data_IF_303547905335
#
_entry.id   IF_303547905335
#
_cell.length_a   1.000
_cell.length_b   1.000
_cell.length_c   1.000
_cell.angle_alpha   90.00
_cell.angle_beta   90.00
_cell.angle_gamma   90.00
#
_symmetry.space_group_name_H-M   'P 1'
#
loop_
_entity.id
_entity.type
_entity.pdbx_description
1 polymer ?
#
# COMPACT_ATOMS: atom_id res chain seq x y z
N UNK A 1 -65.96 -33.14 16.87
CA UNK A 1 -65.76 -32.38 15.33
C UNK A 1 -65.33 -30.93 16.07
N UNK A 2 -64.87 -30.39 14.81
CA UNK A 2 -64.30 -29.09 14.92
C UNK A 2 -63.27 -28.80 15.04
N UNK A 3 -62.20 -28.00 14.30
CA UNK A 3 -61.01 -27.57 14.15
C UNK A 3 -60.49 -27.02 13.13
N UNK A 4 -60.63 -26.24 12.66
CA UNK A 4 -60.67 -25.18 11.66
C UNK A 4 -59.09 -24.60 11.78
N UNK A 5 -58.21 -24.55 11.06
CA UNK A 5 -57.08 -23.34 10.98
C UNK A 5 -56.55 -22.91 9.73
N UNK A 6 -56.84 -21.98 9.24
CA UNK A 6 -56.29 -21.27 8.04
C UNK A 6 -54.73 -20.63 7.52
N UNK A 7 -54.98 -20.57 6.24
CA UNK A 7 -53.72 -20.39 5.44
C UNK A 7 -53.05 -19.04 5.54
N UNK A 8 -51.79 -19.06 4.91
CA UNK A 8 -50.75 -18.06 5.20
C UNK A 8 -49.82 -17.93 6.26
N UNK A 9 -48.68 -17.30 5.85
CA UNK A 9 -48.09 -16.71 4.96
C UNK A 9 -46.40 -17.05 4.60
N UNK A 10 -46.11 -17.07 3.26
CA UNK A 10 -44.76 -17.27 2.79
C UNK A 10 -43.99 -16.12 2.95
N UNK A 11 -42.97 -16.45 3.32
CA UNK A 11 -41.58 -15.49 3.65
C UNK A 11 -41.22 -15.32 3.09
N UNK A 12 -41.08 -13.81 2.70
CA UNK A 12 -40.38 -12.73 2.03
C UNK A 12 -39.89 -11.92 3.14
N UNK A 13 -38.73 -12.12 3.12
CA UNK A 13 -37.74 -11.21 3.71
C UNK A 13 -36.63 -10.62 2.95
N UNK A 14 -37.24 -9.33 2.17
CA UNK A 14 -36.86 -8.36 1.53
C UNK A 14 -36.43 -8.57 1.65
N UNK A 15 -34.47 -8.50 0.61
CA UNK A 15 -33.28 -8.32 0.78
C UNK A 15 -33.08 -7.06 0.23
N UNK A 16 -32.49 -6.07 1.12
CA UNK A 16 -32.32 -4.40 0.65
C UNK A 16 -30.93 -3.79 1.43
N UNK A 17 -30.03 -4.93 1.29
CA UNK A 17 -28.87 -4.05 1.50
C UNK A 17 -28.18 -3.53 0.35
N UNK A 18 -28.63 -2.32 0.53
CA UNK A 18 -28.23 -1.16 -0.40
C UNK A 18 -26.84 -0.54 0.10
N UNK A 19 -25.87 -2.05 -0.20
CA UNK A 19 -24.50 -1.26 -0.58
C UNK A 19 -24.66 -0.20 -0.85
N UNK A 20 -24.66 1.26 -0.67
CA UNK A 20 -24.31 2.05 -0.71
C UNK A 20 -23.01 2.64 -1.54
N UNK A 21 -21.85 1.91 -2.17
CA UNK A 21 -21.07 2.11 -2.98
C UNK A 21 -21.23 3.60 -2.85
N UNK A 22 -19.96 4.66 -2.01
CA UNK A 22 -19.81 6.14 -1.91
C UNK A 22 -18.75 5.55 -2.91
N UNK A 23 -19.29 5.82 -4.10
CA UNK A 23 -18.13 6.48 -5.11
C UNK A 23 -18.21 8.08 -5.10
N UNK A 24 -17.97 8.30 -4.27
CA UNK A 24 -17.16 9.48 -3.95
C UNK A 24 -16.14 9.46 -5.35
N UNK A 25 -15.61 11.06 -5.97
CA UNK A 25 -14.36 11.07 -6.45
C UNK A 25 -12.86 10.46 -5.86
N UNK A 26 -12.11 9.79 -6.72
CA UNK A 26 -11.41 9.22 -6.27
C UNK A 26 -10.26 10.85 -5.44
N UNK A 27 -9.45 10.52 -4.69
CA UNK A 27 -8.89 11.39 -3.69
C UNK A 27 -7.88 11.61 -5.26
N UNK A 28 -7.79 13.36 -4.99
CA UNK A 28 -6.53 14.14 -5.93
C UNK A 28 -4.98 13.42 -5.45
N UNK A 29 -4.55 12.94 -6.56
CA UNK A 29 -3.28 13.22 -6.51
C UNK A 29 -2.31 13.70 -5.42
N UNK A 30 -1.59 13.09 -4.95
CA UNK A 30 -0.77 13.68 -3.96
C UNK A 30 0.21 14.51 -4.78
N UNK A 31 1.11 15.42 -4.24
CA UNK A 31 2.87 15.66 -4.53
C UNK A 31 3.80 15.18 -4.37
N UNK A 32 4.83 14.72 -5.07
CA UNK A 32 6.05 14.30 -4.93
C UNK A 32 6.72 14.33 -3.64
N UNK A 33 6.40 15.25 -3.13
CA UNK A 33 7.18 15.24 -1.86
C UNK A 33 6.12 14.81 -0.50
N UNK A 34 5.34 14.94 -0.85
CA UNK A 34 3.81 13.88 0.13
C UNK A 34 4.05 12.78 0.24
N UNK A 35 4.04 12.12 -1.37
CA UNK A 35 4.23 10.36 -1.59
C UNK A 35 5.86 10.24 -1.41
N UNK A 36 6.84 11.09 -1.17
CA UNK A 36 8.36 10.89 -0.62
C UNK A 36 8.33 10.44 0.95
N UNK A 37 7.18 11.29 1.03
CA UNK A 37 7.24 11.55 2.69
C UNK A 37 6.97 10.15 3.42
N UNK A 38 5.63 9.80 2.96
CA UNK A 38 4.75 8.25 3.21
C UNK A 38 5.85 7.14 2.90
N UNK A 39 6.61 6.95 1.61
CA UNK A 39 7.82 6.53 1.35
C UNK A 39 9.12 6.05 2.05
N UNK A 40 9.47 7.20 2.59
CA UNK A 40 10.52 7.46 3.44
C UNK A 40 10.76 7.30 4.88
N UNK A 41 9.08 7.35 5.55
CA UNK A 41 8.77 6.92 6.70
C UNK A 41 8.77 5.86 6.98
N UNK A 42 8.02 4.75 5.94
CA UNK A 42 8.20 3.16 5.88
C UNK A 42 9.16 2.81 5.65
N UNK A 43 10.19 3.08 4.85
CA UNK A 43 11.47 2.51 4.48
C UNK A 43 12.04 2.59 5.87
N UNK A 44 11.96 3.49 6.31
CA UNK A 44 12.89 3.60 7.87
C UNK A 44 12.31 3.25 8.81
N UNK A 45 11.04 3.00 8.64
CA UNK A 45 10.25 1.62 9.80
C UNK A 45 10.68 0.15 9.17
N UNK A 46 10.69 0.18 8.20
CA UNK A 46 11.28 -1.03 7.66
C UNK A 46 12.76 -1.67 7.63
N UNK A 47 13.60 -0.62 7.92
CA UNK A 47 15.25 -1.06 8.22
C UNK A 47 15.52 -0.91 9.36
N UNK A 48 14.55 -0.37 10.52
CA UNK A 48 14.35 -0.17 11.76
C UNK A 48 14.03 -1.82 12.22
N UNK A 49 12.66 -2.28 12.41
CA UNK A 49 12.59 -3.49 11.36
C UNK A 49 13.23 -4.63 11.63
N UNK A 50 14.37 -4.47 10.28
CA UNK A 50 14.77 -5.80 9.92
C UNK A 50 16.32 -5.61 11.19
N UNK A 51 16.53 -4.75 11.80
CA UNK A 51 17.90 -4.23 12.28
C UNK A 51 17.02 -4.74 13.48
N UNK A 52 16.43 -4.49 14.63
CA UNK A 52 15.82 -4.50 15.76
C UNK A 52 14.85 -5.82 16.08
N UNK A 53 13.95 -6.36 15.00
CA UNK A 53 13.06 -7.41 15.40
C UNK A 53 13.48 -8.80 15.33
N UNK A 54 13.13 -9.26 16.59
CA UNK A 54 13.51 -10.59 17.12
C UNK A 54 13.08 -11.90 16.02
N UNK A 55 11.89 -11.82 15.56
CA UNK A 55 10.82 -12.21 14.75
C UNK A 55 10.68 -11.83 13.74
N UNK A 56 10.20 -12.53 12.49
CA UNK A 56 9.72 -12.15 11.32
C UNK A 56 8.07 -11.70 10.94
N UNK A 57 7.73 -12.06 12.06
CA UNK A 57 6.36 -11.61 11.93
C UNK A 57 6.24 -9.94 12.62
N UNK A 58 7.59 -9.62 13.37
CA UNK A 58 7.30 -8.43 13.40
C UNK A 58 7.98 -7.31 12.03
N UNK A 59 8.52 -8.04 11.31
CA UNK A 59 8.88 -7.37 10.13
C UNK A 59 7.68 -7.44 9.14
N UNK A 60 6.86 -8.61 8.99
CA UNK A 60 5.65 -8.42 8.49
C UNK A 60 4.54 -7.58 9.05
N UNK A 61 4.34 -7.48 10.14
CA UNK A 61 3.88 -6.20 10.54
C UNK A 61 3.84 -4.67 10.24
N UNK A 62 5.07 -4.87 10.15
CA UNK A 62 5.72 -2.97 9.60
C UNK A 62 5.32 -3.42 7.87
N UNK A 63 5.46 -4.79 7.41
CA UNK A 63 4.95 -4.56 5.87
C UNK A 63 3.37 -4.14 5.73
N UNK A 64 2.78 -4.79 6.56
CA UNK A 64 1.26 -4.57 6.42
C UNK A 64 0.81 -3.48 6.27
N UNK A 65 1.47 -2.99 7.43
CA UNK A 65 1.65 -1.33 7.76
C UNK A 65 2.06 -0.10 6.59
N UNK A 66 3.07 -0.35 6.00
CA UNK A 66 3.16 0.10 4.79
C UNK A 66 2.30 0.11 3.84
N UNK A 67 1.93 -1.14 3.17
CA UNK A 67 0.96 -1.38 2.18
C UNK A 67 -0.35 -0.58 2.72
N UNK A 68 -0.76 -0.57 3.71
CA UNK A 68 -2.17 0.22 4.59
C UNK A 68 -1.69 1.70 3.93
N UNK A 69 -0.33 2.08 4.66
CA UNK A 69 -0.33 3.81 4.36
C UNK A 69 -0.23 4.10 2.70
N UNK A 70 0.17 3.22 1.72
CA UNK A 70 0.49 3.12 0.66
C UNK A 70 -0.75 3.26 -0.15
N UNK A 71 -2.07 2.42 0.12
CA UNK A 71 -3.65 2.16 0.03
C UNK A 71 -3.85 3.67 0.00
N UNK A 72 -3.95 4.28 1.10
CA UNK A 72 -4.84 5.62 1.25
C UNK A 72 -4.17 6.47 0.67
N UNK A 73 -2.98 6.36 -0.05
CA UNK A 73 -2.38 7.59 -0.65
C UNK A 73 -2.73 7.33 -2.34
N UNK A 74 -3.08 8.55 -2.93
CA UNK A 74 -3.28 8.43 -4.42
C UNK A 74 -1.96 9.11 -4.88
N UNK A 75 -1.08 8.26 -5.67
CA UNK A 75 0.08 8.75 -6.17
C UNK A 75 0.25 9.69 -7.27
N UNK A 76 1.45 10.42 -7.24
CA UNK A 76 1.20 11.18 -8.58
C UNK A 76 1.29 10.61 -10.27
N UNK A 77 0.50 10.75 -11.14
CA UNK A 77 -0.25 10.03 -12.00
C UNK A 77 0.67 9.34 -13.13
N UNK A 78 2.02 9.92 -13.11
CA UNK A 78 3.05 9.08 -13.51
C UNK A 78 3.98 7.89 -12.65
N UNK A 79 3.37 7.76 -11.61
CA UNK A 79 3.56 6.90 -10.36
C UNK A 79 2.79 5.70 -9.99
N UNK A 80 1.38 5.98 -10.80
CA UNK A 80 0.00 4.61 -10.70
C UNK A 80 0.88 3.07 -11.12
N UNK A 81 1.45 3.08 -11.53
CA UNK A 81 2.24 1.71 -12.49
C UNK A 81 3.02 1.42 -11.50
N UNK A 82 3.49 1.89 -10.93
CA UNK A 82 5.32 1.83 -9.83
C UNK A 82 4.17 1.20 -8.62
N UNK A 83 3.50 2.07 -8.07
CA UNK A 83 3.02 2.63 -7.03
C UNK A 83 2.14 1.10 -6.87
N UNK A 84 1.21 0.57 -7.61
CA UNK A 84 0.28 -0.72 -7.73
C UNK A 84 1.77 -2.00 -7.80
N UNK A 85 2.50 -1.70 -8.77
CA UNK A 85 3.49 -3.05 -8.33
C UNK A 85 4.59 -3.07 -7.09
N UNK A 86 4.48 -1.73 -6.59
CA UNK A 86 5.63 -1.88 -5.27
C UNK A 86 4.56 -2.34 -4.10
N UNK A 87 2.94 -1.85 -4.08
CA UNK A 87 2.30 -3.16 -2.99
C UNK A 87 2.18 -4.47 -3.34
N UNK A 88 2.26 -4.54 -4.61
CA UNK A 88 1.96 -6.37 -5.36
C UNK A 88 2.93 -7.17 -4.22
N UNK A 89 4.84 -6.37 -5.21
CA UNK A 89 5.61 -6.70 -4.41
C UNK A 89 6.03 -7.03 -2.73
N UNK A 90 4.99 -5.36 -1.85
CA UNK A 90 4.87 -5.81 -0.32
C UNK A 90 4.27 -6.64 0.04
N UNK A 91 2.93 -6.92 -0.79
CA UNK A 91 2.11 -7.99 -0.54
C UNK A 91 2.96 -9.46 -0.87
N UNK A 92 3.73 -9.89 -1.59
CA UNK A 92 4.75 -11.01 -1.71
C UNK A 92 5.32 -11.51 -0.38
N UNK A 93 5.97 -10.13 -0.13
CA UNK A 93 6.99 -9.98 1.15
C UNK A 93 6.27 -10.47 2.55
N UNK A 94 4.72 -10.12 2.63
CA UNK A 94 4.09 -10.54 3.74
C UNK A 94 4.32 -11.88 4.25
N UNK A 95 4.33 -13.22 3.35
CA UNK A 95 4.61 -14.24 3.32
C UNK A 95 6.27 -14.57 3.71
N UNK A 96 6.63 -13.52 3.03
CA UNK A 96 8.58 -14.34 3.33
C UNK A 96 8.94 -12.47 3.86
N UNK A 97 8.94 -12.22 4.75
CA UNK A 97 9.34 -10.47 5.50
C UNK A 97 10.46 -10.46 5.37
N UNK A 98 11.55 -11.49 5.02
CA UNK A 98 12.64 -11.45 4.50
C UNK A 98 13.34 -11.26 2.81
N UNK A 99 12.12 -11.50 2.44
CA UNK A 99 12.40 -11.36 1.03
C UNK A 99 12.89 -10.30 0.31
N UNK A 100 12.79 -8.89 0.58
CA UNK A 100 13.03 -7.40 0.57
C UNK A 100 14.62 -7.06 0.41
N UNK A 101 14.95 -7.94 1.58
CA UNK A 101 16.56 -7.83 2.01
C UNK A 101 17.66 -8.66 0.26
N UNK A 102 16.83 -9.13 -0.27
CA UNK A 102 17.44 -10.36 -1.12
C UNK A 102 16.98 -9.84 -2.58
N UNK A 103 15.70 -9.28 -2.78
CA UNK A 103 14.86 -9.31 -4.23
C UNK A 103 14.86 -7.43 -3.78
N UNK A 104 15.11 -7.17 -5.27
CA UNK A 104 15.04 -5.64 -5.33
C UNK A 104 13.35 -5.85 -6.01
N UNK A 105 13.67 -3.97 -5.25
CA UNK A 105 11.93 -3.36 -5.52
C UNK A 105 11.63 -3.44 -7.33
N UNK A 106 10.57 -3.36 -7.74
CA UNK A 106 10.29 -2.42 -8.95
C UNK A 106 10.38 -0.89 -8.82
N UNK A 107 10.91 -0.76 -9.81
CA UNK A 107 11.67 1.09 -10.04
C UNK A 107 10.15 1.37 -11.20
N UNK A 108 10.49 3.15 -10.87
CA UNK A 108 9.38 3.94 -11.87
C UNK A 108 10.42 3.84 -12.81
N UNK A 109 9.87 4.53 -14.16
CA UNK A 109 10.53 4.94 -15.15
C UNK A 109 11.74 5.91 -14.85
N UNK A 110 12.95 6.18 -15.56
CA UNK A 110 14.18 7.35 -15.26
C UNK A 110 14.31 7.73 -14.71
N UNK A 111 13.04 8.95 -15.60
CA UNK A 111 12.78 10.27 -15.33
C UNK A 111 12.35 10.95 -14.25
N UNK A 112 11.02 9.93 -13.91
CA UNK A 112 10.51 10.36 -12.96
C UNK A 112 11.11 9.60 -11.50
N UNK A 113 12.11 8.72 -11.29
CA UNK A 113 12.42 8.30 -10.78
C UNK A 113 14.27 9.23 -10.51
N UNK A 114 14.73 9.91 -11.35
CA UNK A 114 15.32 10.90 -11.16
C UNK A 114 14.73 12.59 -10.55
N UNK A 115 13.33 12.47 -10.93
CA UNK A 115 12.79 13.45 -10.64
C UNK A 115 12.25 13.39 -8.77
N UNK A 116 11.97 12.19 -8.34
CA UNK A 116 11.77 12.08 -7.52
C UNK A 116 13.28 11.94 -6.33
N UNK A 117 14.25 11.37 -6.78
CA UNK A 117 15.57 11.33 -6.27
C UNK A 117 16.19 12.84 -6.15
N UNK A 118 15.87 13.87 -6.79
CA UNK A 118 16.37 15.18 -6.71
C UNK A 118 15.52 15.86 -5.44
N UNK A 119 13.99 15.14 -5.28
CA UNK A 119 13.26 15.69 -3.86
C UNK A 119 13.56 15.32 -2.83
N UNK A 120 14.20 14.49 -2.97
CA UNK A 120 14.50 13.85 -1.31
C UNK A 120 14.92 14.14 -0.80
N UNK A 121 15.96 15.06 -0.81
CA UNK A 121 16.90 16.11 0.16
C UNK A 121 15.78 17.64 0.73
N UNK A 122 14.68 17.55 0.21
CA UNK A 122 13.84 18.45 0.43
C UNK A 122 12.73 18.04 2.02
N UNK A 123 12.13 17.30 1.42
CA UNK A 123 11.52 16.43 2.36
C UNK A 123 12.35 15.89 3.70
N UNK A 124 11.14 16.04 4.72
CA UNK A 124 12.09 15.89 6.37
C UNK A 124 12.20 14.24 6.73
N UNK A 125 11.14 13.64 5.93
CA UNK A 125 10.94 11.97 6.23
C UNK A 125 12.45 11.56 5.37
N UNK A 126 13.02 11.82 4.58
CA UNK A 126 13.64 11.17 3.94
C UNK A 126 15.25 11.57 4.31
N UNK A 127 15.74 11.08 4.98
CA UNK A 127 17.13 10.73 5.90
C UNK A 127 17.81 9.91 5.06
N UNK A 128 17.42 9.18 4.72
CA UNK A 128 18.53 7.65 4.15
C UNK A 128 17.97 8.13 2.81
N UNK A 129 19.41 8.17 1.17
CA UNK A 129 19.21 7.49 0.45
C UNK A 129 18.28 6.35 -0.21
N UNK A 130 17.22 6.93 -1.10
CA UNK A 130 15.87 5.56 -0.90
C UNK A 130 15.95 4.82 -2.56
N UNK A 131 16.03 3.50 -2.93
CA UNK A 131 16.18 3.22 -4.26
C UNK A 131 15.78 4.10 -5.09
N UNK A 132 15.28 5.15 -5.09
CA UNK A 132 15.08 6.52 -6.45
C UNK A 132 16.70 6.97 -6.34
N UNK A 133 17.36 6.89 -5.40
CA UNK A 133 18.32 7.76 -5.67
C UNK A 133 19.95 6.49 -6.05
N UNK A 134 19.41 4.90 -6.32
CA UNK A 134 20.70 4.24 -6.24
C UNK A 134 21.19 4.27 -7.44
N UNK A 135 22.19 3.26 -8.05
CA UNK A 135 22.92 3.02 -9.06
C UNK A 135 21.64 2.46 -9.99
N UNK A 136 21.03 2.46 -11.22
CA UNK A 136 20.58 1.24 -11.84
C UNK A 136 21.33 0.02 -11.98
N UNK A 137 20.79 -0.70 -11.11
CA UNK A 137 20.88 -2.25 -11.41
C UNK A 137 20.65 -2.17 -12.90
N UNK A 138 21.61 -2.25 -13.62
CA UNK A 138 21.81 -2.89 -14.81
C UNK A 138 20.99 -4.56 -14.69
N UNK A 139 19.25 -4.23 -14.71
CA UNK A 139 18.36 -5.53 -14.80
C UNK A 139 18.03 -5.92 -16.34
#
# INVERSE_FOLDING_TARGET
>A
MARSLPALVIVALLGLFALACDDGPPPDPVADEEYLAVMCVNLDRFSDAVMEATAEAEIAEVIEGFIEELEAVEPPADLRDFHEAFIEYLEEAVDDPTSPLVLAPPLPDDDVRERLADKERSVEECREPTFFNGPQADQ
#
